data_IF_658957486869
#
_entry.id   IF_658957486869
#
_cell.length_a   1.000
_cell.length_b   1.000
_cell.length_c   1.000
_cell.angle_alpha   90.00
_cell.angle_beta   90.00
_cell.angle_gamma   90.00
#
_symmetry.space_group_name_H-M   'P 1'
#
loop_
_entity.id
_entity.type
_entity.pdbx_description
1 polymer ?
#
# COMPACT_ATOMS: atom_id res chain seq x y z
N UNK A 1 21.89 14.33 1.59
CA UNK A 1 20.60 14.45 0.66
C UNK A 1 19.61 14.74 2.37
N UNK A 2 18.32 15.07 2.08
CA UNK A 2 17.33 14.83 2.55
C UNK A 2 16.66 13.81 2.83
N UNK A 3 16.21 13.54 3.42
CA UNK A 3 15.34 12.23 3.92
C UNK A 3 13.66 12.89 3.14
N UNK A 4 13.29 12.56 2.04
CA UNK A 4 11.74 11.96 1.57
C UNK A 4 11.01 10.97 1.44
N UNK A 5 9.77 11.25 1.03
CA UNK A 5 8.96 10.12 0.62
C UNK A 5 8.19 10.20 -0.34
N UNK A 6 7.21 9.22 -1.04
CA UNK A 6 5.91 9.37 -1.78
C UNK A 6 5.21 8.09 -1.52
N UNK A 7 3.82 8.80 -1.65
CA UNK A 7 3.10 7.45 -1.86
C UNK A 7 1.84 7.43 -2.82
N UNK A 8 1.74 6.26 -3.23
CA UNK A 8 1.08 5.92 -4.57
C UNK A 8 -0.11 4.85 -4.38
N UNK A 9 -1.15 4.77 -4.91
CA UNK A 9 -3.05 3.68 -4.86
C UNK A 9 -3.70 4.32 -4.35
N UNK A 10 -4.86 3.82 -4.87
CA UNK A 10 -5.84 4.08 -4.58
C UNK A 10 -6.73 2.63 -3.42
N UNK A 11 -7.62 3.20 -2.91
CA UNK A 11 -8.37 2.41 -1.80
C UNK A 11 -8.50 1.23 -2.04
N UNK A 12 -9.10 1.00 -3.75
CA UNK A 12 -9.74 0.22 -4.20
C UNK A 12 -8.94 -0.69 -5.47
N UNK A 13 -7.62 0.04 -5.47
CA UNK A 13 -6.83 -0.59 -7.11
C UNK A 13 -5.89 -1.42 -6.44
N UNK A 14 -4.81 -1.95 -7.17
CA UNK A 14 -4.22 -3.57 -7.03
C UNK A 14 -3.00 -3.70 -5.96
N UNK A 15 -2.94 -2.27 -5.46
CA UNK A 15 -1.68 -2.25 -4.68
C UNK A 15 -1.37 -0.56 -4.08
N UNK A 16 -1.05 -0.42 -3.01
CA UNK A 16 -0.24 0.29 -2.03
C UNK A 16 1.58 0.97 -2.59
N UNK A 17 2.20 1.78 -2.83
CA UNK A 17 3.04 2.13 -3.33
C UNK A 17 3.85 3.06 -2.13
N UNK A 18 5.27 2.89 -1.52
CA UNK A 18 6.10 3.95 -1.01
C UNK A 18 7.38 3.82 -1.77
N UNK A 19 7.88 5.01 -1.93
CA UNK A 19 9.38 5.04 -2.18
C UNK A 19 9.86 6.27 -1.32
N UNK A 20 11.27 5.91 -0.58
CA UNK A 20 11.65 6.14 -0.13
C UNK A 20 12.40 6.73 -0.22
N UNK A 21 13.56 8.34 -0.27
CA UNK A 21 14.46 8.37 -0.57
C UNK A 21 15.33 8.87 0.54
N UNK A 22 16.92 9.00 0.22
CA UNK A 22 17.67 9.95 1.45
C UNK A 22 18.01 9.03 2.52
N UNK A 23 17.71 7.73 2.75
CA UNK A 23 17.98 6.92 3.52
C UNK A 23 19.46 6.58 3.57
N UNK A 24 20.18 6.64 4.85
CA UNK A 24 21.96 6.16 4.72
C UNK A 24 21.65 4.91 4.99
N UNK A 25 22.57 4.69 4.12
CA UNK A 25 23.06 3.19 3.87
C UNK A 25 23.63 1.89 5.61
N UNK A 26 22.93 0.93 5.46
CA UNK A 26 23.78 0.10 6.60
C UNK A 26 22.64 0.06 8.15
N UNK A 27 21.36 1.36 7.28
CA UNK A 27 20.32 0.82 8.83
C UNK A 27 19.70 -0.64 8.62
N UNK A 28 19.28 -1.05 9.65
CA UNK A 28 18.45 -2.45 9.98
C UNK A 28 17.31 -2.45 9.40
N UNK A 29 16.15 -3.04 9.05
CA UNK A 29 14.93 -3.14 8.33
C UNK A 29 14.41 -4.22 7.90
N UNK A 30 13.47 -4.65 8.01
CA UNK A 30 12.65 -5.86 7.65
C UNK A 30 11.46 -5.83 7.57
N UNK A 31 10.95 -6.58 6.84
CA UNK A 31 9.03 -6.64 6.27
C UNK A 31 8.55 -6.97 7.61
N UNK A 32 9.17 -8.24 8.38
CA UNK A 32 8.33 -8.27 9.73
C UNK A 32 8.68 -7.15 10.73
N UNK A 33 8.99 -5.91 11.20
CA UNK A 33 9.35 -4.82 11.77
C UNK A 33 8.02 -3.85 10.90
N UNK A 34 7.57 -3.88 9.80
CA UNK A 34 6.94 -2.86 9.19
C UNK A 34 5.26 -3.49 9.53
N UNK A 35 5.25 -5.12 9.11
CA UNK A 35 4.05 -6.05 9.60
C UNK A 35 3.24 -5.66 10.96
N UNK A 36 4.26 -5.63 11.41
CA UNK A 36 3.38 -5.54 12.82
C UNK A 36 3.35 -3.88 12.89
N UNK A 37 3.66 -2.79 12.33
CA UNK A 37 3.34 -1.74 12.43
C UNK A 37 1.54 -1.39 11.71
N UNK A 38 1.84 -2.31 10.38
CA UNK A 38 0.96 -2.49 9.77
C UNK A 38 -0.46 -3.05 10.42
N UNK A 39 -0.33 -4.46 11.18
CA UNK A 39 -1.08 -4.79 12.14
C UNK A 39 -1.88 -4.12 13.03
N UNK A 40 -0.69 -3.15 13.72
CA UNK A 40 -1.32 -2.23 14.76
C UNK A 40 -1.88 -0.95 14.14
N UNK A 41 -1.87 -0.70 12.80
CA UNK A 41 -2.73 0.46 12.09
C UNK A 41 -4.36 -0.06 12.36
N UNK A 42 -4.53 -1.17 11.59
CA UNK A 42 -5.99 -2.52 11.74
C UNK A 42 -5.98 -2.36 13.30
N UNK A 43 -6.17 -2.05 14.03
CA UNK A 43 -6.52 -2.23 15.84
C UNK A 43 -7.29 -0.89 15.92
N UNK A 44 -8.15 -0.50 17.00
CA UNK A 44 -8.99 0.33 17.59
C UNK A 44 -10.05 0.00 17.72
N UNK A 45 -10.97 0.56 18.29
CA UNK A 45 -12.66 0.09 18.72
C UNK A 45 -12.96 1.44 17.52
N UNK A 46 -14.32 0.76 16.42
CA UNK A 46 -14.36 1.48 16.15
C UNK A 46 -14.05 1.41 14.61
N UNK A 47 -13.09 0.32 14.30
CA UNK A 47 -12.62 0.31 13.25
C UNK A 47 -13.46 -0.67 12.10
N UNK A 48 -14.10 -0.70 10.61
CA UNK A 48 -14.66 -1.17 10.00
C UNK A 48 -14.22 -2.84 9.53
N UNK A 49 -15.16 -3.33 9.21
CA UNK A 49 -15.27 -4.78 8.78
C UNK A 49 -14.25 -4.82 8.15
N UNK A 50 -14.12 -4.31 7.16
CA UNK A 50 -12.21 -4.55 6.00
C UNK A 50 -11.02 -4.76 6.94
N UNK A 51 -11.01 -3.90 8.09
CA UNK A 51 -9.47 -4.10 8.82
C UNK A 51 -9.68 -5.14 9.71
N UNK A 52 -10.81 -5.79 9.91
CA UNK A 52 -10.69 -7.46 10.46
C UNK A 52 -10.42 -8.40 9.80
N UNK A 53 -10.36 -8.32 8.25
CA UNK A 53 -10.20 -9.43 7.12
C UNK A 53 -8.85 -9.15 6.53
N UNK A 54 -8.47 -7.95 6.00
CA UNK A 54 -7.45 -7.36 5.77
C UNK A 54 -5.91 -7.89 6.67
N UNK A 55 -4.83 -8.71 5.74
CA UNK A 55 -3.53 -8.80 6.42
C UNK A 55 -2.70 -7.82 5.74
N UNK A 56 -2.43 -6.91 6.01
CA UNK A 56 -1.59 -5.96 4.98
C UNK A 56 0.08 -6.64 5.50
N UNK A 57 0.66 -6.96 4.36
CA UNK A 57 1.91 -7.38 4.38
C UNK A 57 2.93 -6.59 3.51
N UNK A 58 3.85 -6.07 4.00
CA UNK A 58 5.07 -5.15 3.11
C UNK A 58 5.13 -5.95 2.15
N UNK A 59 6.03 -5.56 0.83
CA UNK A 59 6.65 -6.50 -0.20
C UNK A 59 7.86 -5.21 -0.30
N UNK A 60 9.11 -5.35 0.53
CA UNK A 60 10.04 -4.80 -0.14
C UNK A 60 10.89 -5.17 -1.88
N UNK A 61 10.55 -3.84 -2.41
CA UNK A 61 11.33 -4.17 -3.83
C UNK A 61 12.36 -3.85 -3.80
N UNK A 62 13.07 -2.56 -3.46
CA UNK A 62 14.27 -1.64 -3.79
C UNK A 62 15.13 -1.57 -2.56
N UNK A 63 16.52 -1.35 -2.53
CA UNK A 63 16.93 -0.39 -1.18
C UNK A 63 17.15 -1.07 -0.12
N UNK A 64 16.77 -2.22 0.07
CA UNK A 64 17.62 -2.99 1.08
C UNK A 64 18.27 -4.30 0.60
N UNK A 65 18.98 -4.64 1.22
CA UNK A 65 19.73 -6.23 0.85
C UNK A 65 19.83 -7.02 2.36
N UNK A 66 19.84 -8.01 2.27
CA UNK A 66 20.30 -8.62 3.93
C UNK A 66 19.81 -7.90 5.10
N UNK A 67 18.75 -7.51 5.15
CA UNK A 67 18.06 -6.99 5.98
C UNK A 67 18.60 -5.05 6.33
N UNK A 68 19.55 -5.02 5.63
CA UNK A 68 20.08 -3.31 5.83
C UNK A 68 19.80 -2.43 4.31
N UNK A 69 19.95 -1.37 4.46
CA UNK A 69 19.46 -0.02 3.95
C UNK A 69 20.69 -0.21 2.72
N UNK A 70 20.68 0.04 1.48
CA UNK A 70 21.90 0.64 0.52
C UNK A 70 22.01 1.86 0.12
N UNK A 71 21.11 2.47 0.82
CA UNK A 71 21.30 4.08 0.49
C UNK A 71 20.92 4.50 -1.07
N UNK A 72 20.40 3.60 -1.73
CA UNK A 72 19.28 3.68 -2.99
C UNK A 72 17.68 3.81 -2.01
N UNK A 73 17.08 4.62 -3.37
CA UNK A 73 15.32 4.43 -3.03
C UNK A 73 14.72 2.94 -2.47
N UNK A 74 14.39 2.94 -1.06
CA UNK A 74 13.15 2.15 -0.59
C UNK A 74 12.31 1.76 -1.08
N UNK A 75 11.48 0.88 -1.84
CA UNK A 75 10.66 0.95 -2.28
C UNK A 75 9.36 -0.21 -1.73
N UNK A 76 8.20 0.08 -1.42
CA UNK A 76 7.74 -0.84 -0.70
C UNK A 76 6.18 -0.65 -1.25
N UNK A 77 5.74 -2.44 -1.10
CA UNK A 77 4.40 -2.29 -2.06
C UNK A 77 3.60 -2.88 -0.77
N UNK A 78 2.43 -2.53 -1.20
CA UNK A 78 1.48 -3.14 0.01
C UNK A 78 0.21 -4.13 -0.82
N UNK A 79 -0.28 -5.34 -1.05
CA UNK A 79 -1.53 -5.45 -2.14
C UNK A 79 -2.25 -5.53 -1.23
N UNK A 80 -3.60 -4.78 -2.10
CA UNK A 80 -4.72 -4.84 -1.64
C UNK A 80 -5.39 -6.09 -2.20
N UNK A 81 -5.95 -6.45 -0.62
CA UNK A 81 -6.76 -8.15 -0.63
C UNK A 81 -7.96 -8.04 -1.53
N UNK A 82 -8.54 -6.55 -1.17
CA UNK A 82 -9.97 -6.33 -1.96
C UNK A 82 -10.16 -6.50 -3.83
N UNK A 83 -8.73 -6.01 -4.15
CA UNK A 83 -8.78 -6.10 -5.32
C UNK A 83 -9.87 -6.59 -6.25
N UNK A 84 -9.57 -7.91 -5.97
CA UNK A 84 -10.62 -8.93 -6.80
C UNK A 84 -11.87 -8.75 -7.25
N UNK A 85 -12.53 -7.72 -5.61
CA UNK A 85 -13.88 -7.56 -6.39
C UNK A 85 -13.73 -6.20 -7.42
N UNK A 86 -12.86 -5.31 -7.59
CA UNK A 86 -12.81 -4.05 -7.78
C UNK A 86 -11.94 -4.33 -9.65
N UNK A 87 -11.50 -5.40 -9.87
CA UNK A 87 -10.97 -5.68 -11.01
C UNK A 87 -11.55 -4.78 -12.47
N UNK A 88 -12.93 -4.74 -12.72
CA UNK A 88 -13.71 -4.15 -13.45
C UNK A 88 -14.10 -2.73 -13.34
N UNK A 89 -14.25 -2.09 -12.21
CA UNK A 89 -14.34 -0.90 -12.27
C UNK A 89 -13.15 0.08 -11.99
N UNK A 90 -12.25 -0.36 -11.46
CA UNK A 90 -10.40 -0.16 -10.92
C UNK A 90 -9.90 -0.37 -12.21
N UNK A 91 -9.90 -0.92 -13.25
CA UNK A 91 -9.54 -1.31 -14.26
C UNK A 91 -8.70 0.17 -14.63
N UNK A 92 -7.26 -0.45 -15.28
CA UNK A 92 -6.56 0.68 -15.69
C UNK A 92 -6.81 1.04 -17.00
N UNK A 93 -6.87 -0.13 -18.07
CA UNK A 93 -7.53 0.12 -19.12
C UNK A 93 -9.15 0.05 -19.60
N UNK A 94 -9.83 0.94 -20.51
CA UNK A 94 -10.61 0.91 -20.67
C UNK A 94 -11.07 -1.08 -21.73
N UNK A 95 -11.84 -2.06 -20.87
CA UNK A 95 -12.04 -3.24 -21.70
C UNK A 95 -13.45 -3.03 -22.50
N UNK A 96 -14.25 -1.79 -22.81
CA UNK A 96 -15.25 -2.18 -23.58
C UNK A 96 -16.41 -2.48 -23.02
N UNK A 97 -16.20 -2.95 -21.71
CA UNK A 97 -17.48 -3.30 -20.77
C UNK A 97 -17.69 -1.60 -20.17
N UNK A 98 -19.32 -1.68 -20.13
CA UNK A 98 -19.77 -1.31 -18.75
C UNK A 98 -19.56 -1.45 -17.51
N UNK A 99 -18.42 -1.44 -17.40
CA UNK A 99 -18.54 -1.84 -16.02
C UNK A 99 -18.20 -0.36 -15.36
N UNK A 100 -19.05 0.52 -15.39
CA UNK A 100 -19.19 1.85 -14.60
C UNK A 100 -19.96 1.39 -13.43
N UNK A 101 -18.98 2.08 -12.27
CA UNK A 101 -19.70 1.45 -11.24
C UNK A 101 -20.84 2.90 -10.81
N UNK A 102 -21.99 2.68 -10.22
CA UNK A 102 -22.53 3.95 -9.75
C UNK A 102 -22.33 5.28 -9.58
N UNK A 103 -21.93 6.36 -10.40
CA UNK A 103 -21.91 7.60 -9.52
C UNK A 103 -21.80 7.87 -8.30
N UNK A 104 -20.91 8.24 -7.53
CA UNK A 104 -21.35 8.54 -5.99
C UNK A 104 -21.55 10.20 -6.30
N UNK A 105 -22.61 10.47 -6.30
CA UNK A 105 -23.48 11.60 -6.39
C UNK A 105 -23.54 12.59 -5.59
N UNK A 106 -23.80 11.97 -4.07
CA UNK A 106 -23.99 12.66 -2.48
C UNK A 106 -22.91 12.54 -2.05
N UNK A 107 -21.90 13.59 -1.88
CA UNK A 107 -20.93 13.88 -1.18
C UNK A 107 -21.75 13.70 0.81
N UNK A 108 -19.87 12.95 1.12
CA UNK A 108 -20.27 12.55 2.55
C UNK A 108 -20.29 13.87 3.36
N UNK A 109 -21.66 14.11 4.34
CA UNK A 109 -21.40 15.12 5.04
C UNK A 109 -20.40 15.62 5.50
#
# INVERSE_FOLDING_TARGET
>A
MSLSYKTAGESHGPELVSIIEGIPAGLSVSARDIDRDLARRQLGHGRGGRMKIEKDQVIISSGVRNGLTLGSPVGLRIVNADWRNWTEVMAVEADGKDATAEPVTVPRP
#
